data_IF_017985628341
#
_entry.id   IF_017985628341
#
_cell.length_a   1.000
_cell.length_b   1.000
_cell.length_c   1.000
_cell.angle_alpha   90.00
_cell.angle_beta   90.00
_cell.angle_gamma   90.00
#
_symmetry.space_group_name_H-M   'P 1'
#
loop_
_entity.id
_entity.type
_entity.pdbx_description
1 polymer ?
#
# COMPACT_ATOMS: atom_id res chain seq x y z
N UNK A 1 21.34 -13.92 -12.70
CA UNK A 1 20.59 -13.15 -11.50
C UNK A 1 19.02 -12.97 -11.81
N UNK A 2 18.26 -14.23 -11.40
CA UNK A 2 17.24 -14.07 -11.85
C UNK A 2 16.43 -13.47 -10.57
N UNK A 3 15.89 -12.03 -10.55
CA UNK A 3 14.78 -11.09 -10.17
C UNK A 3 13.66 -12.13 -9.76
N UNK A 4 13.26 -12.68 -8.58
CA UNK A 4 12.14 -13.18 -8.48
C UNK A 4 10.87 -12.10 -8.33
N UNK A 5 10.96 -11.36 -9.30
CA UNK A 5 9.75 -10.57 -9.77
C UNK A 5 8.21 -10.67 -9.23
N UNK A 6 7.83 -10.07 -7.69
CA UNK A 6 7.15 -10.02 -7.17
C UNK A 6 6.01 -10.31 -7.99
N UNK A 7 5.42 -11.28 -7.21
CA UNK A 7 4.05 -11.52 -8.68
C UNK A 7 2.28 -10.35 -8.29
N UNK A 8 1.84 -10.44 -9.11
CA UNK A 8 0.54 -9.26 -8.68
C UNK A 8 0.00 -9.79 -7.98
N UNK A 9 -0.07 -11.18 -7.56
CA UNK A 9 -1.33 -11.30 -6.99
C UNK A 9 -0.42 -11.64 -5.48
N UNK A 10 0.85 -11.03 -4.93
CA UNK A 10 1.67 -10.69 -4.28
C UNK A 10 1.35 -9.12 -3.42
N UNK A 11 1.09 -8.69 -4.61
CA UNK A 11 1.13 -6.85 -4.71
C UNK A 11 -0.37 -6.67 -4.20
N UNK A 12 -1.24 -7.23 -4.87
CA UNK A 12 -3.02 -7.05 -4.64
C UNK A 12 -2.96 -7.89 -2.97
N UNK A 13 -2.28 -9.18 -2.67
CA UNK A 13 -2.62 -9.23 -1.46
C UNK A 13 -1.72 -8.00 -0.29
N UNK A 14 -0.95 -7.78 -0.39
CA UNK A 14 -0.33 -6.70 0.46
C UNK A 14 -1.37 -5.18 0.38
N UNK A 15 -1.62 -5.18 -0.71
CA UNK A 15 -2.63 -3.90 -1.02
C UNK A 15 -4.15 -4.16 -0.11
N UNK A 16 -4.28 -5.41 0.36
CA UNK A 16 -5.75 -6.19 0.81
C UNK A 16 -5.00 -5.72 2.03
N UNK A 17 -4.21 -6.84 2.86
CA UNK A 17 -3.78 -6.70 4.12
C UNK A 17 -3.56 -4.50 4.91
N UNK A 18 -2.74 -4.30 3.59
CA UNK A 18 -2.91 -2.71 4.47
C UNK A 18 -4.58 -2.28 4.39
N UNK A 19 -5.71 -2.80 3.70
CA UNK A 19 -6.43 -2.06 4.07
C UNK A 19 -7.21 -2.91 5.16
N UNK A 20 -7.03 -4.07 5.44
CA UNK A 20 -7.51 -4.54 6.46
C UNK A 20 -6.83 -3.88 7.69
N UNK A 21 -5.47 -3.71 7.91
CA UNK A 21 -4.60 -3.19 8.88
C UNK A 21 -5.37 -1.11 9.36
N UNK A 22 -5.46 -1.02 8.50
CA UNK A 22 -5.96 0.37 8.57
C UNK A 22 -7.58 0.59 8.79
N UNK A 23 -8.46 -0.26 8.28
CA UNK A 23 -9.79 -0.16 8.77
C UNK A 23 -9.47 -1.04 10.57
N UNK A 24 -8.61 -1.86 11.16
CA UNK A 24 -8.81 -2.25 12.74
C UNK A 24 -8.37 -1.09 13.11
N UNK A 25 -6.79 -0.81 12.62
CA UNK A 25 -6.33 0.51 13.81
C UNK A 25 -6.78 1.67 13.61
N UNK A 26 -8.16 1.90 12.90
CA UNK A 26 -8.90 3.36 12.43
C UNK A 26 -7.47 3.98 11.45
N UNK A 27 -7.64 4.60 10.86
CA UNK A 27 -6.65 5.08 9.65
C UNK A 27 -6.77 6.88 10.08
N UNK A 28 -5.16 6.79 10.32
CA UNK A 28 -5.24 8.65 10.62
C UNK A 28 -3.73 8.76 9.74
N UNK A 29 -3.38 9.61 8.98
CA UNK A 29 -2.30 10.05 8.27
C UNK A 29 -1.16 10.22 8.87
N UNK A 30 -1.10 10.87 10.00
CA UNK A 30 0.19 11.56 10.87
C UNK A 30 0.13 10.10 12.37
N UNK A 31 -0.41 9.03 12.24
CA UNK A 31 -0.28 7.76 13.02
C UNK A 31 0.36 6.77 12.65
N UNK A 32 -0.53 6.19 11.38
CA UNK A 32 -0.42 5.28 10.55
C UNK A 32 -0.88 5.56 9.11
N UNK A 33 0.29 5.78 8.47
CA UNK A 33 -0.17 6.64 7.22
C UNK A 33 -0.07 5.07 5.90
N UNK A 34 -0.37 6.07 4.91
CA UNK A 34 -0.73 4.41 3.96
C UNK A 34 0.73 3.66 4.03
N UNK A 35 1.93 4.20 3.27
CA UNK A 35 3.07 3.86 3.26
C UNK A 35 3.18 2.95 4.29
N UNK A 36 3.37 3.18 5.54
CA UNK A 36 3.57 2.33 6.79
C UNK A 36 2.84 1.03 6.80
N UNK A 37 1.73 1.14 6.92
CA UNK A 37 0.72 0.12 6.55
C UNK A 37 1.08 -0.46 5.55
N UNK A 38 2.01 0.08 4.74
CA UNK A 38 2.15 -1.17 3.30
C UNK A 38 3.41 -1.57 3.75
N UNK A 39 4.50 -1.08 4.21
CA UNK A 39 5.66 -1.64 4.83
C UNK A 39 4.76 -2.41 5.65
N UNK A 40 4.22 -2.49 6.91
CA UNK A 40 3.93 -3.59 7.70
C UNK A 40 2.63 -4.88 7.10
N UNK A 41 2.45 -4.59 5.75
CA UNK A 41 1.63 -5.97 5.32
C UNK A 41 2.55 -6.88 3.97
N UNK A 42 3.37 -6.02 3.82
CA UNK A 42 4.83 -6.22 2.95
C UNK A 42 5.53 -7.11 4.00
N UNK A 43 5.78 -6.91 5.10
CA UNK A 43 6.49 -7.69 6.32
C UNK A 43 8.06 -7.12 5.62
N UNK A 44 8.05 -6.00 5.39
CA UNK A 44 9.07 -4.71 5.15
C UNK A 44 9.70 -4.40 6.44
N UNK A 45 10.97 -4.57 6.90
CA UNK A 45 11.43 -3.73 8.38
C UNK A 45 12.63 -2.96 7.96
N UNK A 46 12.77 -1.61 7.81
CA UNK A 46 14.33 -1.29 7.11
C UNK A 46 15.37 -0.99 8.11
N UNK A 47 16.33 -1.81 7.31
CA UNK A 47 17.87 -2.50 7.32
C UNK A 47 17.49 -3.96 8.17
N UNK A 48 16.68 -4.78 7.83
CA UNK A 48 16.85 -6.41 8.71
C UNK A 48 15.73 -6.93 7.57
N UNK A 49 14.93 -6.19 6.52
CA UNK A 49 13.71 -6.79 5.50
C UNK A 49 14.54 -7.48 4.51
N UNK A 50 13.70 -8.75 3.66
CA UNK A 50 14.56 -9.31 2.74
C UNK A 50 14.04 -8.56 1.32
N UNK A 51 14.91 -8.46 0.23
CA UNK A 51 14.64 -7.80 -0.70
C UNK A 51 12.95 -7.98 -1.87
N UNK A 52 12.72 -9.42 -1.11
CA UNK A 52 11.10 -9.76 -1.91
C UNK A 52 10.16 -8.66 -0.86
N UNK A 53 10.25 -8.52 0.32
CA UNK A 53 9.57 -7.52 0.77
C UNK A 53 9.72 -5.81 0.84
N UNK A 54 10.86 -5.22 0.38
CA UNK A 54 10.83 -4.22 -0.16
C UNK A 54 10.63 -3.87 -1.47
N UNK A 55 10.48 -5.02 -2.59
CA UNK A 55 10.16 -4.79 -4.03
C UNK A 55 8.58 -4.85 -3.74
N UNK A 56 7.99 -5.62 -2.84
CA UNK A 56 6.54 -5.66 -2.85
C UNK A 56 5.69 -4.54 -2.07
N UNK A 57 6.63 -3.83 -1.00
CA UNK A 57 6.10 -2.10 -0.51
C UNK A 57 6.27 -1.60 -2.07
N UNK A 58 6.99 -1.70 -3.07
CA UNK A 58 7.33 -0.05 -3.79
C UNK A 58 6.29 -0.50 -4.76
N UNK A 59 6.37 -1.78 -5.19
CA UNK A 59 5.27 -2.64 -6.41
C UNK A 59 3.77 -1.95 -5.69
N UNK A 60 4.07 -2.01 -4.15
CA UNK A 60 2.21 -1.76 -3.66
C UNK A 60 1.94 -0.11 -4.04
N UNK A 61 2.79 0.37 -3.69
CA UNK A 61 2.99 1.87 -3.46
C UNK A 61 2.69 2.33 -4.81
N UNK A 62 3.52 1.42 -5.87
CA UNK A 62 3.50 2.41 -7.31
C UNK A 62 2.03 2.01 -8.02
N UNK A 63 1.81 0.91 -7.88
CA UNK A 63 0.19 0.74 -8.00
C UNK A 63 -1.26 1.22 -7.39
N UNK A 64 -0.86 1.60 -6.07
CA UNK A 64 -1.61 2.59 -5.15
C UNK A 64 -1.82 4.68 -5.94
N UNK A 65 -0.10 4.75 -6.70
CA UNK A 65 -0.22 6.10 -7.04
C UNK A 65 -0.52 6.21 -8.25
N UNK A 66 -0.64 5.14 -9.27
CA UNK A 66 -1.17 4.83 -10.47
C UNK A 66 -2.81 4.77 -10.48
N UNK A 67 -3.36 4.35 -9.29
CA UNK A 67 -4.89 4.45 -9.43
C UNK A 67 -5.36 5.23 -8.58
N UNK A 68 -4.46 6.45 -8.16
CA UNK A 68 -5.28 7.59 -7.68
C UNK A 68 -5.31 8.84 -8.56
N UNK A 69 -4.24 8.31 -9.73
CA UNK A 69 -4.01 9.18 -10.87
C UNK A 69 -3.02 10.76 -10.38
N UNK A 70 -2.39 9.95 -9.31
CA UNK A 70 -1.74 11.19 -8.34
C UNK A 70 0.08 11.03 -8.62
N UNK A 71 1.35 11.97 -8.42
CA UNK A 71 2.43 12.00 -8.29
C UNK A 71 2.87 11.32 -6.81
N UNK A 72 2.01 11.47 -5.99
CA UNK A 72 2.71 11.23 -4.27
C UNK A 72 1.31 10.73 -3.39
N UNK A 73 0.86 9.74 -2.75
CA UNK A 73 -0.17 9.50 -1.78
C UNK A 73 -0.15 10.22 -0.77
N UNK A 74 1.19 10.67 -0.24
CA UNK A 74 1.79 11.57 0.73
C UNK A 74 0.39 12.49 0.92
N UNK A 75 0.62 13.33 -0.45
CA UNK A 75 -0.18 14.85 -0.31
C UNK A 75 -1.94 14.53 -0.21
N UNK A 76 -2.10 13.16 -0.91
CA UNK A 76 -3.81 13.06 -1.16
C UNK A 76 -3.99 12.40 0.19
N UNK A 77 -3.27 11.75 0.93
CA UNK A 77 -3.83 11.08 2.29
C UNK A 77 -3.89 12.16 3.21
N UNK A 78 -3.31 13.18 3.44
CA UNK A 78 -2.72 14.04 4.19
C UNK A 78 -4.33 15.68 3.66
N UNK A 79 -4.56 15.01 2.78
CA UNK A 79 -6.11 16.22 2.34
C UNK A 79 -7.03 16.15 3.78
N UNK A 80 -7.28 17.42 4.28
CA UNK A 80 -7.97 17.00 5.26
C UNK A 80 -9.84 16.83 4.80
N UNK A 81 -10.49 16.95 3.69
CA UNK A 81 -11.35 16.24 3.08
C UNK A 81 -11.31 14.47 3.07
N UNK A 82 -10.06 13.84 3.28
CA UNK A 82 -10.23 12.55 2.81
C UNK A 82 -10.40 11.81 4.11
N UNK A 83 -11.13 10.85 3.96
CA UNK A 83 -11.87 9.88 4.76
C UNK A 83 -11.13 8.73 4.89
N UNK A 84 -11.25 7.54 6.23
CA UNK A 84 -10.80 6.42 6.24
C UNK A 84 -11.99 5.37 5.22
N UNK A 85 -12.62 5.67 4.69
CA UNK A 85 -13.67 4.99 3.70
C UNK A 85 -12.95 5.32 2.42
N UNK A 86 -12.75 6.58 1.74
CA UNK A 86 -11.75 6.79 0.82
C UNK A 86 -10.72 6.55 0.61
N UNK A 87 -9.82 6.36 1.80
CA UNK A 87 -8.45 5.63 1.73
C UNK A 87 -8.52 3.97 1.52
N UNK A 88 -9.31 3.50 2.33
CA UNK A 88 -9.90 1.91 2.10
C UNK A 88 -10.01 1.78 0.63
N UNK A 89 -11.29 2.27 -0.03
CA UNK A 89 -11.65 2.25 -0.90
C UNK A 89 -10.27 2.17 -2.03
N UNK A 90 -10.11 3.21 -2.18
CA UNK A 90 -8.74 3.35 -3.16
C UNK A 90 -7.48 2.30 -3.01
N UNK A 91 -7.61 1.91 -1.89
CA UNK A 91 -6.43 0.68 -1.59
C UNK A 91 -6.98 -0.37 -2.10
N UNK A 92 -8.19 -0.84 -2.00
CA UNK A 92 -9.04 -1.98 -2.28
C UNK A 92 -9.37 -1.75 -3.99
N UNK A 93 -9.96 -0.59 -4.58
CA UNK A 93 -9.38 -0.69 -5.96
C UNK A 93 -8.28 -0.88 -6.43
N UNK A 94 -6.79 -0.28 -5.52
CA UNK A 94 -5.59 -0.80 -6.57
C UNK A 94 -5.37 -1.88 -6.28
N UNK A 95 -5.38 -2.61 -5.34
CA UNK A 95 -5.85 -3.95 -5.15
C UNK A 95 -6.54 -5.02 -6.73
N UNK A 96 -7.79 -4.36 -7.01
CA UNK A 96 -8.22 -5.26 -7.65
C UNK A 96 -7.70 -5.36 -8.86
N UNK A 97 -7.10 -3.37 -9.39
CA UNK A 97 -6.89 -3.40 -10.50
C UNK A 97 -5.51 -3.78 -10.84
N UNK A 98 -4.29 -4.07 -9.88
CA UNK A 98 -3.41 -4.99 -9.78
C UNK A 98 -3.38 -6.80 -10.46
N UNK A 99 -4.66 -6.95 -9.84
CA UNK A 99 -5.33 -8.69 -9.56
C UNK A 99 -6.21 -9.05 -10.98
N UNK A 100 -6.64 -7.98 -11.94
CA UNK A 100 -7.13 -7.98 -13.11
C UNK A 100 -6.40 -8.06 -14.41
#
# INVERSE_FOLDING_TARGET
MVTLSVTRSRVAAVLRATADLLEAEGWHPERNSVIFAIDRAAGYVPGKGSVDAEEATLQAWDALVTQLDEELVVPWERDPRRTQTQVLHAIRSAAEAVSA
#
